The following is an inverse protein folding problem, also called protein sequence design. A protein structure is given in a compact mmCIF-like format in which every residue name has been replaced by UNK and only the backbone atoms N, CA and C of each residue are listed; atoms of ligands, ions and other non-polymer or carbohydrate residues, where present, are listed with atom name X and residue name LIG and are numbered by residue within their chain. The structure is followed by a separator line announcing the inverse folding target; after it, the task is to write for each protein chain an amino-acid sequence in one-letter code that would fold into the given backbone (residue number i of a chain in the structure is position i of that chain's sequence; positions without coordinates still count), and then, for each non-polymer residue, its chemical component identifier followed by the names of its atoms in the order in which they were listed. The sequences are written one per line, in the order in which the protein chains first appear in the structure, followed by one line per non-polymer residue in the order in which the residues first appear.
data_IF_861517548444
#
_entry.id   IF_861517548444
#
_cell.length_a   1.000
_cell.length_b   1.000
_cell.length_c   1.000
_cell.angle_alpha   90.00
_cell.angle_beta   90.00
_cell.angle_gamma   90.00
#
_symmetry.space_group_name_H-M   'P 1'
#
loop_
_entity.id
_entity.type
_entity.pdbx_description
1 polymer ?
#
# COMPACT_ATOMS: atom_id res chain seq x y z
N UNK A 1 3.28 -9.33 12.40
CA UNK A 1 3.31 -10.34 12.65
C UNK A 1 4.58 -11.26 11.29
N UNK A 2 5.42 -11.45 11.26
CA UNK A 2 6.27 -11.76 10.13
C UNK A 2 6.54 -13.36 9.82
N UNK A 3 6.15 -13.25 8.54
CA UNK A 3 6.12 -15.06 8.25
C UNK A 3 7.66 -15.24 7.64
N UNK A 4 8.25 -16.53 8.04
CA UNK A 4 9.70 -16.40 7.17
C UNK A 4 9.49 -17.60 6.38
N UNK A 5 9.17 -18.19 4.94
CA UNK A 5 9.44 -19.55 4.46
C UNK A 5 11.12 -19.70 4.13
N UNK A 6 11.67 -20.82 5.20
CA UNK A 6 13.19 -20.95 5.15
C UNK A 6 13.27 -21.62 3.59
N UNK A 7 12.79 -21.62 2.17
CA UNK A 7 13.33 -22.46 1.41
C UNK A 7 13.41 -21.22 0.07
N UNK A 8 13.35 -19.85 0.16
CA UNK A 8 13.72 -19.00 -0.87
C UNK A 8 14.63 -18.46 -0.54
N UNK A 9 15.37 -18.02 -1.62
CA UNK A 9 16.53 -16.61 -1.85
C UNK A 9 16.11 -15.28 -1.71
N UNK A 10 14.68 -15.03 -1.79
CA UNK A 10 14.65 -13.79 -1.54
C UNK A 10 13.34 -13.37 -0.61
N UNK A 11 13.21 -12.52 0.28
CA UNK A 11 12.62 -12.09 1.24
C UNK A 11 11.63 -11.27 0.70
N UNK A 12 10.34 -11.85 1.15
CA UNK A 12 8.64 -10.82 0.85
C UNK A 12 8.64 -9.98 2.14
N UNK A 13 8.64 -8.62 1.99
CA UNK A 13 8.36 -7.54 3.08
C UNK A 13 6.84 -6.81 3.04
N UNK A 14 5.80 -7.48 3.71
CA UNK A 14 4.55 -6.97 3.36
C UNK A 14 4.13 -6.03 4.41
N UNK A 15 3.73 -4.52 4.61
CA UNK A 15 3.95 -3.89 5.46
C UNK A 15 2.05 -2.94 5.63
N UNK A 16 1.41 -2.81 6.48
CA UNK A 16 0.60 -2.11 6.15
C UNK A 16 1.13 -0.83 6.38
N UNK A 17 0.02 0.21 7.08
CA UNK A 17 0.70 1.84 6.95
C UNK A 17 -0.04 2.46 7.62
N UNK A 18 -1.37 2.39 8.27
CA UNK A 18 -1.35 3.08 9.62
C UNK A 18 -0.92 2.49 10.52
N UNK A 19 -0.61 3.12 11.64
CA UNK A 19 -0.01 2.32 12.97
C UNK A 19 0.93 1.35 12.53
N UNK A 20 1.53 1.53 12.01
CA UNK A 20 2.63 0.81 11.17
C UNK A 20 3.80 1.39 11.10
N UNK A 21 3.78 1.88 9.74
CA UNK A 21 4.46 2.74 9.58
C UNK A 21 4.69 4.69 9.70
N UNK A 22 3.31 4.75 10.22
CA UNK A 22 2.68 5.99 10.66
C UNK A 22 2.28 5.99 11.58
N UNK A 23 1.88 6.99 12.37
CA UNK A 23 0.82 6.47 13.56
C UNK A 23 -0.48 7.24 13.15
N UNK A 24 -1.59 6.80 13.75
CA UNK A 24 -2.98 6.99 13.93
C UNK A 24 -3.08 8.54 14.39
N UNK A 25 -3.62 8.97 13.50
CA UNK A 25 -3.92 10.38 13.46
C UNK A 25 -5.65 10.78 13.38
N UNK A 26 -6.02 12.19 13.77
CA UNK A 26 -7.32 12.28 13.54
C UNK A 26 -7.51 12.69 12.19
N UNK A 27 -6.33 13.32 11.67
CA UNK A 27 -6.43 14.05 10.15
C UNK A 27 -5.04 13.21 9.54
N UNK A 28 -6.15 12.37 8.76
CA UNK A 28 -5.19 11.21 7.87
C UNK A 28 -4.29 11.78 7.17
N UNK A 29 -4.32 12.98 6.58
CA UNK A 29 -4.08 13.63 5.58
C UNK A 29 -2.53 13.72 6.32
N UNK A 30 -2.31 13.92 7.66
CA UNK A 30 -0.91 14.19 8.29
C UNK A 30 -0.40 13.05 8.92
N UNK A 31 -0.50 11.84 8.37
CA UNK A 31 -0.15 11.04 8.88
C UNK A 31 0.99 9.98 8.31
N UNK A 32 1.94 10.86 8.54
CA UNK A 32 3.24 11.06 7.98
C UNK A 32 4.26 9.91 8.45
N UNK A 33 5.05 9.27 7.88
CA UNK A 33 5.87 8.16 8.34
C UNK A 33 6.39 8.62 9.62
N UNK A 34 7.05 7.43 10.12
CA UNK A 34 7.68 8.04 11.94
C UNK A 34 9.49 8.01 11.40
N UNK A 35 9.47 8.95 12.27
CA UNK A 35 11.48 9.42 12.03
C UNK A 35 12.25 8.53 11.83
N UNK A 36 13.12 8.07 10.59
CA UNK A 36 13.80 7.37 10.01
C UNK A 36 13.15 5.83 9.10
N UNK A 37 11.99 6.20 8.85
CA UNK A 37 10.88 5.18 8.16
C UNK A 37 11.42 4.67 7.11
N UNK A 38 11.51 6.24 6.05
CA UNK A 38 12.06 6.18 4.82
C UNK A 38 13.19 6.11 4.10
N UNK A 39 14.45 6.51 5.25
CA UNK A 39 15.69 5.78 5.29
C UNK A 39 15.91 4.76 5.09
N UNK A 40 15.18 3.93 6.15
CA UNK A 40 15.24 2.39 6.45
C UNK A 40 14.69 1.87 4.78
N UNK A 41 13.58 2.03 4.79
CA UNK A 41 12.56 1.21 3.78
C UNK A 41 13.37 1.69 2.45
N UNK A 42 14.15 3.04 1.50
CA UNK A 42 14.86 2.84 0.63
C UNK A 42 16.18 2.17 0.68
N UNK A 43 16.82 1.94 1.82
CA UNK A 43 18.11 0.94 2.08
C UNK A 43 17.61 -0.55 1.46
N UNK A 44 16.24 -1.11 2.50
CA UNK A 44 15.42 -1.78 2.19
C UNK A 44 15.58 -2.18 0.45
N UNK A 45 14.68 -1.30 -0.16
CA UNK A 45 14.53 -1.22 -1.31
C UNK A 45 15.67 -1.25 -2.41
N UNK A 46 17.24 -1.05 -1.92
CA UNK A 46 18.63 -1.45 -2.54
C UNK A 46 18.93 -2.59 -2.58
N UNK A 47 18.28 -3.96 -1.57
CA UNK A 47 18.51 -4.97 -1.40
C UNK A 47 17.88 -5.96 -2.76
N UNK A 48 18.21 -6.63 -3.59
CA UNK A 48 17.82 -7.19 -4.83
C UNK A 48 17.09 -8.56 -4.29
N UNK A 49 17.35 -9.33 -2.89
CA UNK A 49 16.85 -10.57 -2.34
C UNK A 49 15.75 -9.75 -1.42
N UNK A 50 15.49 -8.54 -0.72
CA UNK A 50 14.19 -7.92 -0.67
C UNK A 50 13.26 -7.18 -1.49
N UNK A 51 11.70 -8.06 -1.49
CA UNK A 51 10.80 -7.37 -2.11
C UNK A 51 9.83 -6.33 -1.27
N UNK A 52 9.84 -5.34 -1.27
CA UNK A 52 9.23 -4.36 -0.30
C UNK A 52 7.57 -3.86 -0.92
N UNK A 53 6.40 -4.61 -0.11
CA UNK A 53 4.85 -3.97 -0.67
C UNK A 53 4.28 -3.29 0.44
N UNK A 54 3.71 -2.10 -0.13
CA UNK A 54 3.17 -1.81 1.09
C UNK A 54 1.15 -2.24 0.65
N UNK A 55 0.57 -2.50 1.80
CA UNK A 55 -0.82 -2.76 1.65
C UNK A 55 -1.68 -2.01 2.55
N UNK A 56 -2.58 -1.30 2.30
CA UNK A 56 -3.14 0.06 2.73
C UNK A 56 -4.87 0.14 2.39
N UNK A 57 -5.90 0.55 3.63
CA UNK A 57 -6.91 0.95 3.36
C UNK A 57 -6.83 2.11 2.97
N UNK A 58 -5.73 3.29 2.72
CA UNK A 58 -5.40 4.28 1.81
C UNK A 58 -5.22 4.03 0.51
N UNK A 59 -6.23 4.94 -0.41
CA UNK A 59 -5.89 4.74 -1.68
C UNK A 59 -4.49 5.08 -2.36
N UNK A 60 -3.90 4.47 -3.37
CA UNK A 60 -2.43 4.84 -3.47
C UNK A 60 -1.67 5.81 -3.84
N UNK A 61 -3.03 6.58 -4.53
CA UNK A 61 -2.31 8.42 -4.75
C UNK A 61 -2.18 9.16 -3.48
N UNK A 62 -2.83 8.83 -1.75
CA UNK A 62 -2.98 9.22 -0.83
C UNK A 62 -1.50 8.76 -0.24
N UNK A 63 -1.09 7.24 -0.35
CA UNK A 63 0.19 6.75 -0.19
C UNK A 63 1.35 7.34 -0.66
N UNK A 64 1.28 7.91 -1.96
CA UNK A 64 2.13 8.24 -2.56
C UNK A 64 2.38 9.44 -2.13
N UNK A 65 1.51 10.20 -1.81
CA UNK A 65 1.85 11.77 -0.96
C UNK A 65 2.85 11.62 -0.08
N UNK A 66 1.87 10.60 1.01
CA UNK A 66 2.81 10.89 2.40
C UNK A 66 3.81 9.35 2.18
N UNK A 67 3.98 8.29 1.59
CA UNK A 67 5.13 8.15 1.68
C UNK A 67 6.49 8.32 0.34
N UNK A 68 6.85 9.38 0.65
CA UNK A 68 7.67 10.05 -0.77
C UNK A 68 9.07 9.49 -0.03
N UNK A 69 9.01 8.40 -1.56
CA UNK A 69 10.57 7.68 -1.80
C UNK A 69 10.59 8.01 -3.01
N UNK A 70 12.50 7.43 -3.27
CA UNK A 70 12.91 8.38 -4.68
C UNK A 70 12.40 6.47 -5.88
N UNK A 71 12.20 5.82 -5.00
CA UNK A 71 11.76 4.29 -5.87
C UNK A 71 10.66 4.04 -5.27
N UNK A 72 9.71 3.71 -5.80
CA UNK A 72 8.22 3.44 -5.17
C UNK A 72 8.51 2.10 -5.06
N UNK A 73 7.59 1.49 -3.98
CA UNK A 73 7.42 0.03 -3.75
C UNK A 73 6.01 -0.26 -4.55
N UNK A 74 6.05 -1.57 -5.22
CA UNK A 74 4.73 -1.73 -5.45
C UNK A 74 3.72 -1.53 -3.77
N UNK A 75 2.58 -1.14 -4.32
CA UNK A 75 1.27 -0.46 -3.11
C UNK A 75 0.09 -1.16 -3.79
N UNK A 76 -0.76 -1.54 -2.66
CA UNK A 76 -1.90 -2.34 -2.64
C UNK A 76 -2.58 -1.76 -1.66
N UNK A 77 -3.51 -0.56 -2.88
CA UNK A 77 -4.35 0.55 -2.02
C UNK A 77 -5.83 0.11 -2.05
N UNK A 78 -6.66 1.03 -1.16
CA UNK A 78 -7.93 0.65 -0.96
C UNK A 78 -8.41 -0.65 -0.68
N UNK A 79 -7.86 -1.40 0.54
CA UNK A 79 -8.07 -2.86 0.96
C UNK A 79 -7.68 -3.69 -0.22
N UNK A 80 -7.01 -3.59 -1.01
CA UNK A 80 -6.31 -4.38 -2.43
C UNK A 80 -6.87 -4.04 -3.88
N UNK A 81 -8.06 -3.13 -3.43
CA UNK A 81 -8.91 -2.79 -4.61
C UNK A 81 -8.02 -2.15 -5.99
N UNK A 82 -6.97 -1.62 -5.46
CA UNK A 82 -5.95 -0.60 -6.47
C UNK A 82 -4.83 -1.51 -6.15
N UNK A 83 -4.02 -0.74 -7.04
CA UNK A 83 -2.23 -1.53 -7.33
C UNK A 83 -1.42 -0.52 -7.69
N UNK A 84 -0.53 -0.57 -7.51
CA UNK A 84 0.66 0.12 -8.15
C UNK A 84 1.57 -0.69 -8.31
N UNK A 85 2.28 -0.88 -9.15
CA UNK A 85 3.51 -1.83 -9.21
C UNK A 85 4.57 -1.71 -10.82
N UNK A 86 5.60 -0.93 -10.37
CA UNK A 86 6.90 -0.72 -11.57
C UNK A 86 6.20 0.58 -12.58
N UNK A 87 5.55 1.66 -11.77
CA UNK A 87 5.02 2.72 -12.67
C UNK A 87 3.45 2.41 -13.30
N UNK A 88 3.15 1.10 -13.34
CA UNK A 88 2.02 0.88 -13.33
C UNK A 88 0.49 0.77 -12.93
N UNK A 89 -0.52 1.61 -12.95
CA UNK A 89 -1.94 1.63 -11.72
C UNK A 89 -2.52 0.80 -12.31
N UNK A 90 -3.59 -0.10 -11.70
CA UNK A 90 -4.24 -1.00 -11.79
C UNK A 90 -5.48 -0.56 -10.68
N UNK A 91 -6.49 -1.08 -11.45
CA UNK A 91 -7.68 -1.10 -10.23
C UNK A 91 -8.53 -2.41 -10.62
N UNK A 92 -9.05 -2.97 -9.70
CA UNK A 92 -10.04 -4.61 -9.78
C UNK A 92 -11.10 -3.74 -10.31
N UNK A 93 -11.45 -4.29 -11.88
CA UNK A 93 -12.99 -3.71 -12.30
C UNK A 93 -14.19 -4.84 -11.31
N UNK A 94 -15.39 -3.87 -11.13
CA UNK A 94 -16.23 -4.77 -10.74
C UNK A 94 -17.05 -5.39 -12.10
N UNK A 95 -17.58 -6.05 -11.87
CA UNK A 95 -18.26 -7.27 -12.40
C UNK A 95 -19.50 -6.46 -13.21
N UNK A 96 -20.35 -6.09 -13.76
CA UNK A 96 -21.61 -5.58 -14.49
C UNK A 96 -22.43 -5.55 -13.15
N UNK A 97 -22.49 -6.93 -12.61
CA UNK A 97 -23.84 -7.17 -11.30
C UNK A 97 -23.05 -6.24 -10.62
N UNK A 98 -22.15 -6.03 -9.75
CA UNK A 98 -21.37 -5.19 -8.90
C UNK A 98 -21.47 -4.06 -9.23
N UNK A 99 -21.19 -3.49 -10.17
CA UNK A 99 -21.56 -2.24 -10.88
C UNK A 99 -22.71 -1.88 -10.73
N UNK A 100 -23.78 -2.63 -11.01
CA UNK A 100 -25.24 -2.50 -11.02
C UNK A 100 -25.68 -2.05 -9.55
N UNK A 101 -24.95 -3.21 -8.51
CA UNK A 101 -25.84 -3.24 -7.10
C UNK A 101 -25.17 -1.83 -6.76
N UNK A 102 -23.67 -1.44 -6.72
CA UNK A 102 -23.06 -0.24 -6.21
C UNK A 102 -23.98 0.96 -6.32
N UNK A 103 -24.55 0.95 -7.94
CA UNK A 103 -24.99 2.26 -8.27
C UNK A 103 -26.35 2.01 -7.31
N UNK A 104 -27.32 1.01 -7.45
CA UNK A 104 -28.21 1.12 -6.93
C UNK A 104 -28.21 1.40 -5.17
N UNK A 105 -26.94 0.90 -4.67
CA UNK A 105 -26.85 1.47 -3.23
C UNK A 105 -26.61 3.00 -2.89
N UNK A 106 -25.66 4.02 -3.92
CA UNK A 106 -24.92 5.27 -4.13
C UNK A 106 -26.64 5.75 -4.27
N UNK A 107 -27.28 4.93 -4.88
CA UNK A 107 -28.84 6.52 -5.15
C UNK A 107 -29.83 6.08 -3.84
N UNK A 108 -29.96 5.51 -2.68
CA UNK A 108 -30.38 5.20 -1.76
C UNK A 108 -29.85 6.45 -0.78
N UNK A 109 -28.82 7.11 -0.19
CA UNK A 109 -28.30 7.76 0.46
C UNK A 109 -28.13 9.35 -0.35
#
# INVERSE_FOLDING_TARGET
MFFTSQKSPTFLLLLDYDGTLAPFTPNRFEAWPYEGITERLEELLKIKRIRVVIISGRNVADLQKLLVLCYQPEMWGSHGLERFSNGTYSHFELNEKQQQELNAAKKSV
#
